data_IF_195780872765
#
_entry.id   IF_195780872765
#
_cell.length_a   1.000
_cell.length_b   1.000
_cell.length_c   1.000
_cell.angle_alpha   90.00
_cell.angle_beta   90.00
_cell.angle_gamma   90.00
#
_symmetry.space_group_name_H-M   'P 1'
#
loop_
_entity.id
_entity.type
_entity.pdbx_description
1 polymer ?
#
# COMPACT_ATOMS: atom_id res chain seq x y z
N UNK A 1 -1.77 6.19 -32.45
CA UNK A 1 -1.12 5.32 -32.05
C UNK A 1 0.07 5.78 -30.83
N UNK A 2 -0.12 6.52 -31.09
CA UNK A 2 1.05 7.41 -30.02
C UNK A 2 0.24 7.45 -28.43
N UNK A 3 -1.01 7.50 -28.92
CA UNK A 3 -1.88 7.02 -27.57
C UNK A 3 -1.98 5.93 -27.05
N UNK A 4 -1.99 5.21 -27.54
CA UNK A 4 -1.84 3.64 -26.87
C UNK A 4 -0.57 3.40 -26.68
N UNK A 5 0.72 3.69 -26.84
CA UNK A 5 1.61 3.33 -26.19
C UNK A 5 1.77 4.13 -24.60
N UNK A 6 1.77 5.25 -25.03
CA UNK A 6 1.39 5.77 -23.51
C UNK A 6 0.52 5.37 -22.48
N UNK A 7 -0.63 4.72 -23.22
CA UNK A 7 -1.67 4.06 -21.90
C UNK A 7 -0.44 2.68 -21.21
N UNK A 8 -0.21 1.48 -22.35
CA UNK A 8 0.24 0.44 -22.49
C UNK A 8 1.85 0.59 -21.50
N UNK A 9 2.56 1.82 -21.66
CA UNK A 9 3.05 1.99 -20.62
C UNK A 9 2.49 2.35 -19.02
N UNK A 10 1.52 2.79 -19.14
CA UNK A 10 1.33 3.25 -17.61
C UNK A 10 0.95 1.87 -16.81
N UNK A 11 -0.15 1.12 -17.54
CA UNK A 11 -0.85 -0.07 -17.77
C UNK A 11 0.91 -1.33 -17.16
N UNK A 12 2.11 -0.99 -17.94
CA UNK A 12 3.22 -1.87 -17.84
C UNK A 12 4.07 -1.44 -16.15
N UNK A 13 4.30 -0.32 -15.99
CA UNK A 13 4.91 0.64 -15.13
C UNK A 13 4.60 0.36 -13.70
N UNK A 14 3.03 -0.04 -13.33
CA UNK A 14 2.42 0.11 -12.47
C UNK A 14 2.27 -1.53 -11.91
N UNK A 15 2.40 -2.70 -12.74
CA UNK A 15 2.37 -3.91 -12.55
C UNK A 15 3.85 -4.52 -12.50
N UNK A 16 5.39 -3.78 -12.88
CA UNK A 16 6.61 -3.48 -12.56
C UNK A 16 6.50 -2.90 -10.73
N UNK A 17 5.97 -1.88 -10.53
CA UNK A 17 6.46 -1.21 -9.33
C UNK A 17 5.54 -2.11 -8.44
N UNK A 18 4.58 -2.81 -8.66
CA UNK A 18 3.79 -4.19 -7.61
C UNK A 18 4.68 -5.29 -7.87
N UNK A 19 5.08 -5.65 -8.96
CA UNK A 19 6.16 -6.91 -8.89
C UNK A 19 7.51 -6.73 -8.22
N UNK A 20 7.98 -5.55 -8.02
CA UNK A 20 9.14 -5.01 -7.58
C UNK A 20 8.73 -5.41 -6.27
N UNK A 21 7.71 -4.52 -5.22
CA UNK A 21 7.19 -4.73 -4.05
C UNK A 21 7.22 -6.10 -3.56
N UNK A 22 6.60 -7.09 -4.49
CA UNK A 22 6.19 -8.36 -3.97
C UNK A 22 7.42 -9.33 -4.20
N UNK A 23 8.24 -9.12 -4.67
CA UNK A 23 9.61 -9.73 -5.02
C UNK A 23 10.36 -9.37 -3.81
N UNK A 24 10.37 -8.02 -3.19
CA UNK A 24 11.82 -7.81 -2.54
C UNK A 24 11.39 -7.51 -0.93
N UNK A 25 9.89 -7.16 -1.05
CA UNK A 25 8.95 -6.86 0.09
C UNK A 25 9.42 -5.13 0.54
N UNK A 26 9.51 -4.17 -0.45
CA UNK A 26 10.44 -3.31 -0.38
C UNK A 26 8.94 -2.08 -0.82
N UNK A 27 8.90 -0.97 -0.71
CA UNK A 27 8.11 -0.13 -1.37
C UNK A 27 8.01 -0.34 -2.30
N UNK A 28 6.79 -0.27 -3.58
CA UNK A 28 6.80 -0.15 -4.83
C UNK A 28 6.02 1.69 -5.59
N UNK A 29 6.80 2.12 -5.91
CA UNK A 29 6.52 3.71 -6.34
C UNK A 29 5.99 3.62 -7.47
N UNK A 30 5.21 3.89 -8.14
CA UNK A 30 4.60 4.31 -9.46
C UNK A 30 4.06 5.43 -9.50
N UNK A 31 4.50 6.58 -10.75
CA UNK A 31 4.22 7.68 -11.09
C UNK A 31 3.11 7.73 -11.72
N UNK A 32 2.12 8.31 -12.45
CA UNK A 32 1.02 8.57 -13.45
C UNK A 32 0.73 9.80 -13.89
N UNK A 33 0.19 10.14 -14.96
CA UNK A 33 -0.41 11.11 -15.34
C UNK A 33 -1.66 11.37 -15.15
N UNK A 34 -2.23 12.58 -15.44
CA UNK A 34 -4.07 12.75 -14.33
C UNK A 34 -4.90 12.03 -15.10
N UNK A 35 -6.35 11.75 -15.48
CA UNK A 35 -6.99 11.12 -16.28
C UNK A 35 -6.99 10.05 -16.52
N UNK A 36 -6.69 9.32 -17.61
CA UNK A 36 -6.30 7.56 -18.16
C UNK A 36 -5.22 7.20 -17.27
N UNK A 37 -3.80 7.73 -17.15
CA UNK A 37 -3.00 7.38 -16.23
C UNK A 37 -3.33 7.09 -14.91
N UNK A 38 -4.02 8.03 -14.66
CA UNK A 38 -4.33 7.90 -13.28
C UNK A 38 -5.69 6.63 -13.04
N UNK A 39 -6.71 6.77 -13.84
CA UNK A 39 -7.56 5.39 -13.92
C UNK A 39 -7.21 4.24 -13.94
N UNK A 40 -6.19 3.71 -15.27
CA UNK A 40 -5.65 3.11 -14.95
C UNK A 40 -4.64 2.30 -13.71
N UNK A 41 -4.52 3.05 -12.88
CA UNK A 41 -3.76 2.34 -11.35
C UNK A 41 -4.63 1.71 -10.88
N UNK A 42 -6.20 1.83 -11.11
CA UNK A 42 -6.71 1.45 -10.03
C UNK A 42 -6.86 -0.35 -9.58
N UNK A 43 -6.61 -0.77 -10.88
CA UNK A 43 -6.43 -2.47 -10.75
C UNK A 43 -5.80 -2.89 -10.38
N UNK A 44 -4.42 -2.41 -10.56
CA UNK A 44 -3.12 -2.77 -9.32
C UNK A 44 -3.32 -2.28 -7.92
N UNK A 45 -3.79 -1.36 -7.82
CA UNK A 45 -4.27 -0.65 -6.57
C UNK A 45 -4.64 -1.98 -5.54
N UNK A 46 -6.41 -1.93 -6.46
CA UNK A 46 -6.83 -3.14 -5.75
C UNK A 46 -6.41 -4.42 -5.80
N UNK A 47 -5.18 -4.94 -6.70
CA UNK A 47 -4.62 -6.02 -6.17
C UNK A 47 -3.60 -5.54 -4.79
N UNK A 48 -2.66 -4.78 -5.39
CA UNK A 48 -1.72 -4.51 -4.23
C UNK A 48 -2.59 -4.67 -2.52
N UNK A 49 -3.52 -4.39 -2.72
CA UNK A 49 -4.95 -4.04 -1.34
C UNK A 49 -5.02 -5.10 -1.05
N UNK A 50 -5.56 -6.24 -2.00
CA UNK A 50 -5.86 -7.81 -1.89
C UNK A 50 -4.65 -8.49 -1.21
N UNK A 51 -3.46 -8.41 -1.63
CA UNK A 51 -2.29 -9.05 -1.51
C UNK A 51 -1.25 -8.37 -0.56
N UNK A 52 -2.14 -7.41 -0.09
CA UNK A 52 -1.17 -6.68 1.34
C UNK A 52 0.59 -6.32 0.83
N UNK A 53 0.59 -5.98 -0.79
CA UNK A 53 1.80 -5.37 -1.54
C UNK A 53 1.87 -3.99 -1.22
N UNK A 54 2.36 -3.13 -0.71
CA UNK A 54 2.89 -1.89 -0.20
C UNK A 54 3.51 -1.02 -1.56
N UNK A 55 2.79 -0.38 -2.01
CA UNK A 55 2.51 0.60 -2.92
C UNK A 55 2.24 1.80 -2.71
N UNK A 56 2.64 3.17 -3.02
CA UNK A 56 2.98 4.49 -3.19
C UNK A 56 2.72 4.56 -4.50
N UNK A 57 1.52 5.15 -4.98
CA UNK A 57 1.04 5.89 -5.87
C UNK A 57 0.80 7.46 -6.45
N UNK A 58 1.47 7.90 -7.05
CA UNK A 58 1.71 9.27 -7.41
C UNK A 58 0.51 9.79 -8.47
N UNK A 59 0.02 10.58 -8.71
CA UNK A 59 -0.84 10.81 -9.59
C UNK A 59 -0.66 12.44 -9.97
N UNK A 60 -0.61 12.47 -10.87
CA UNK A 60 -1.25 14.08 -11.37
C UNK A 60 -2.44 14.47 -11.49
N UNK A 61 -2.79 15.73 -11.15
CA UNK A 61 -4.29 16.07 -11.38
C UNK A 61 -4.37 17.20 -12.15
N UNK A 62 -5.59 17.46 -13.36
CA UNK A 62 -5.89 18.82 -13.59
C UNK A 62 -5.17 20.26 -12.29
N UNK A 63 -5.05 21.13 -12.97
CA UNK A 63 -5.16 22.25 -12.11
C UNK A 63 -6.13 22.53 -10.95
N UNK A 64 -5.93 22.63 -9.88
CA UNK A 64 -6.72 23.18 -9.22
C UNK A 64 -7.93 23.98 -8.72
N UNK A 65 -7.97 24.81 -10.04
CA UNK A 65 -9.66 25.39 -10.25
C UNK A 65 -10.16 24.98 -11.32
N UNK A 66 -9.62 23.88 -11.79
CA UNK A 66 -10.28 23.22 -12.89
C UNK A 66 -10.91 22.11 -12.50
N UNK A 67 -10.51 21.52 -11.23
CA UNK A 67 -11.38 20.70 -10.39
C UNK A 67 -12.60 20.59 -10.16
N UNK A 68 -13.55 19.59 -10.87
CA UNK A 68 -14.84 19.50 -10.74
C UNK A 68 -15.39 20.50 -11.91
N UNK A 69 -14.58 20.79 -13.18
CA UNK A 69 -15.43 21.33 -13.92
C UNK A 69 -14.85 20.78 -15.22
N UNK A 70 -15.33 19.10 -15.44
CA UNK A 70 -15.41 18.21 -16.24
C UNK A 70 -14.03 18.95 -17.48
N UNK A 71 -12.93 19.30 -17.00
CA UNK A 71 -11.75 19.40 -17.42
C UNK A 71 -10.95 18.53 -18.31
N UNK A 72 -10.30 18.69 -19.61
CA UNK A 72 -9.62 17.77 -19.81
C UNK A 72 -8.63 16.71 -19.58
N UNK A 73 -9.13 15.95 -19.74
CA UNK A 73 -8.25 14.78 -18.32
C UNK A 73 -8.27 14.31 -17.13
N UNK A 74 -9.31 15.29 -16.94
CA UNK A 74 -10.05 14.95 -15.44
C UNK A 74 -10.26 14.03 -14.95
N UNK A 75 -9.90 13.24 -14.08
CA UNK A 75 -10.67 12.18 -13.38
C UNK A 75 -10.70 12.57 -11.62
N UNK A 76 -11.83 11.73 -11.39
CA UNK A 76 -11.87 12.04 -9.63
C UNK A 76 -11.09 10.79 -8.95
N UNK A 77 -9.83 11.49 -8.86
CA UNK A 77 -9.40 9.79 -8.78
C UNK A 77 -8.83 9.64 -7.54
N UNK A 78 -9.01 10.78 -6.49
CA UNK A 78 -9.08 9.85 -4.85
C UNK A 78 -10.68 9.21 -4.77
N UNK A 79 -11.39 9.58 -5.38
CA UNK A 79 -13.06 8.79 -5.39
C UNK A 79 -12.69 7.78 -5.89
N UNK A 80 -11.90 7.11 -6.92
CA UNK A 80 -12.14 6.31 -7.78
C UNK A 80 -10.77 4.93 -7.27
N UNK A 81 -10.33 5.64 -6.02
CA UNK A 81 -8.95 4.85 -5.28
C UNK A 81 -9.93 4.76 -4.23
N UNK A 82 -10.58 4.98 -3.57
CA UNK A 82 -10.98 4.99 -2.18
C UNK A 82 -11.10 3.42 -1.52
N UNK A 83 -11.98 2.76 -2.43
CA UNK A 83 -11.86 1.33 -2.55
C UNK A 83 -10.81 0.22 -2.89
N UNK A 84 -9.75 0.53 -3.57
CA UNK A 84 -8.56 0.21 -3.89
C UNK A 84 -7.65 0.66 -3.11
N UNK A 85 -7.30 1.38 -1.92
CA UNK A 85 -6.41 1.76 -1.29
C UNK A 85 -6.71 1.55 0.39
N UNK A 86 -5.54 1.48 0.79
CA UNK A 86 -5.48 2.09 2.41
C UNK A 86 -5.54 3.71 2.76
N UNK A 87 -5.31 4.32 2.46
CA UNK A 87 -5.45 5.96 2.20
C UNK A 87 -5.26 6.47 0.44
N UNK A 88 -5.87 7.86 0.35
CA UNK A 88 -5.49 8.48 -0.61
C UNK A 88 -5.13 10.35 0.27
N UNK A 89 -4.94 10.90 -1.05
CA UNK A 89 -4.58 12.75 -0.42
C UNK A 89 -4.43 13.30 -1.90
N UNK A 90 -4.98 14.37 -1.52
CA UNK A 90 -5.12 15.34 -2.96
C UNK A 90 -4.19 16.58 -2.52
N UNK A 91 -3.38 17.13 -2.68
CA UNK A 91 -1.90 17.79 -2.30
C UNK A 91 -2.91 19.18 -3.00
N UNK A 92 -2.75 20.62 -1.95
CA UNK A 92 -3.43 21.37 -1.89
C UNK A 92 -2.23 22.66 -2.32
N UNK A 93 -1.11 22.51 -0.90
CA UNK A 93 0.07 23.22 -1.56
C UNK A 93 1.01 22.39 -1.54
N UNK A 94 2.38 22.83 -1.75
CA UNK A 94 3.72 22.27 -2.18
C UNK A 94 4.75 21.86 -0.98
N UNK A 95 4.17 22.64 0.11
CA UNK A 95 5.01 22.73 1.06
C UNK A 95 4.75 21.89 2.16
N UNK A 96 2.85 20.94 1.77
CA UNK A 96 2.59 19.63 2.21
C UNK A 96 3.12 18.38 1.69
N UNK A 97 3.63 18.45 0.65
CA UNK A 97 4.15 17.10 -0.30
C UNK A 97 5.35 16.41 0.24
N UNK A 98 6.43 16.97 1.27
CA UNK A 98 7.12 16.12 1.89
C UNK A 98 6.36 15.49 3.23
N UNK A 99 5.71 15.96 3.90
CA UNK A 99 5.48 15.37 4.98
C UNK A 99 4.55 14.41 4.87
N UNK A 100 3.25 14.54 3.51
CA UNK A 100 2.77 13.86 3.04
C UNK A 100 2.91 12.40 2.09
N UNK A 101 4.36 12.78 1.31
CA UNK A 101 5.21 11.36 1.13
C UNK A 101 5.42 10.71 2.01
N UNK A 102 6.06 11.27 2.99
CA UNK A 102 6.52 10.69 4.59
C UNK A 102 5.23 9.66 4.89
N UNK A 103 4.27 10.38 4.96
CA UNK A 103 2.82 9.75 5.62
C UNK A 103 2.45 8.63 5.13
N UNK A 104 2.49 8.89 4.06
CA UNK A 104 1.70 8.14 2.99
C UNK A 104 2.98 6.51 2.98
N UNK A 105 4.14 6.45 2.65
CA UNK A 105 5.42 5.68 2.94
C UNK A 105 5.13 4.68 3.91
N UNK A 106 4.54 5.50 5.26
CA UNK A 106 4.29 5.18 6.49
C UNK A 106 3.02 4.03 6.55
N UNK A 107 1.62 4.75 5.96
CA UNK A 107 0.70 3.97 5.93
C UNK A 107 1.00 2.56 4.94
N UNK A 108 1.47 2.73 4.02
CA UNK A 108 1.65 1.75 3.06
C UNK A 108 2.64 0.54 3.78
N UNK A 109 3.77 0.61 4.07
CA UNK A 109 4.56 -0.14 4.52
C UNK A 109 4.21 -1.29 6.25
N UNK A 110 3.08 -0.16 6.71
CA UNK A 110 3.25 -0.62 8.43
C UNK A 110 1.72 -0.95 8.40
N UNK A 111 1.30 -1.82 9.47
CA UNK A 111 0.28 -2.50 9.95
C UNK A 111 -0.14 -3.50 8.94
N UNK A 112 -0.92 -3.73 8.04
CA UNK A 112 -1.38 -4.51 6.89
C UNK A 112 -0.98 -3.77 5.91
N UNK A 113 0.32 -4.41 4.99
CA UNK A 113 0.82 -3.34 3.48
C UNK A 113 -0.57 -3.10 2.86
N UNK A 114 -0.01 -2.46 1.97
CA UNK A 114 -1.09 -1.85 0.87
C UNK A 114 -0.81 -0.75 0.19
N UNK A 115 -1.34 -0.41 -0.62
CA UNK A 115 -1.40 0.69 -1.62
C UNK A 115 -2.26 2.02 -1.05
N UNK A 116 -1.05 3.41 -0.98
CA UNK A 116 -1.37 4.50 -0.71
C UNK A 116 -1.41 5.42 -2.17
N UNK A 117 -2.08 6.62 -2.23
CA UNK A 117 -2.34 7.45 -3.72
C UNK A 117 -2.26 8.58 -3.57
N UNK A 118 -1.30 9.43 -3.78
CA UNK A 118 -1.28 10.63 -3.70
C UNK A 118 -1.29 11.53 -5.03
N UNK A 119 -2.73 12.29 -5.22
CA UNK A 119 -2.87 13.34 -6.17
C UNK A 119 -2.63 14.55 -6.26
N UNK A 120 -1.78 14.98 -7.54
CA UNK A 120 -1.02 16.16 -7.33
C UNK A 120 -1.02 17.24 -8.18
N UNK A 121 -1.88 18.36 -7.87
CA UNK A 121 -2.88 19.11 -9.16
C UNK A 121 -0.98 19.76 -10.07
N UNK A 122 -1.78 20.06 -11.15
CA UNK A 122 -0.92 20.67 -12.08
C UNK A 122 0.16 21.83 -11.60
N UNK A 123 -0.93 22.86 -10.91
CA UNK A 123 -0.28 24.34 -10.70
C UNK A 123 0.43 24.20 -9.20
N UNK A 124 0.20 23.01 -8.50
CA UNK A 124 1.17 22.50 -7.05
C UNK A 124 2.42 22.04 -7.55
N UNK A 125 2.32 21.13 -8.84
CA UNK A 125 3.74 20.72 -9.21
C UNK A 125 4.32 21.86 -9.86
N UNK A 126 4.06 23.13 -10.20
CA UNK A 126 4.54 24.23 -10.55
C UNK A 126 5.08 25.15 -9.60
N UNK A 127 4.31 25.22 -8.58
CA UNK A 127 4.56 26.16 -7.07
C UNK A 127 5.96 25.72 -7.10
N UNK A 128 6.60 26.52 -6.53
CA UNK A 128 8.08 26.89 -6.16
C UNK A 128 7.71 27.37 -4.73
N UNK A 129 8.10 26.07 -3.42
CA UNK A 129 8.03 26.25 -2.23
C UNK A 129 9.63 26.26 -1.48
N UNK A 130 9.33 26.59 -0.33
CA UNK A 130 11.12 26.07 0.79
C UNK A 130 10.69 24.76 1.27
N UNK A 131 11.85 24.18 0.85
CA UNK A 131 12.01 22.57 1.59
C UNK A 131 11.42 22.96 3.69
N UNK A 132 10.97 22.12 3.42
CA UNK A 132 10.46 21.95 5.06
C UNK A 132 10.61 20.05 5.29
N UNK A 133 11.79 20.47 6.63
CA UNK A 133 12.10 19.07 6.91
C UNK A 133 10.75 18.18 7.12
N UNK A 134 10.22 17.17 6.82
CA UNK A 134 8.64 16.22 7.66
C UNK A 134 9.10 16.10 9.08
N UNK A 135 7.86 16.75 9.71
CA UNK A 135 7.77 16.86 11.09
C UNK A 135 7.55 14.97 11.86
N UNK A 136 7.03 15.19 12.76
CA UNK A 136 7.03 13.61 13.28
C UNK A 136 5.28 13.23 12.89
N UNK A 137 5.33 12.44 12.67
CA UNK A 137 4.01 11.49 12.11
C UNK A 137 3.01 11.63 13.29
N UNK A 138 2.04 11.94 12.88
CA UNK A 138 0.82 12.68 13.97
C UNK A 138 -0.57 11.99 13.19
N UNK A 139 -0.63 10.67 13.31
CA UNK A 139 -1.69 9.75 12.07
C UNK A 139 -3.02 9.42 13.33
N UNK A 140 -3.45 10.59 14.03
CA UNK A 140 -4.66 9.83 14.91
C UNK A 140 -5.70 8.85 14.64
N UNK A 141 -6.16 8.76 13.58
CA UNK A 141 -6.70 7.71 13.31
C UNK A 141 -5.80 6.13 12.76
N UNK A 142 -4.79 5.97 12.55
CA UNK A 142 -4.10 5.07 12.44
C UNK A 142 -2.58 4.58 13.38
N UNK A 143 -2.87 3.52 13.95
CA UNK A 143 -2.10 3.51 15.06
C UNK A 143 -2.31 1.84 15.07
N UNK A 144 -1.39 0.86 13.80
CA UNK A 144 -1.13 -0.18 14.10
C UNK A 144 -0.52 -0.63 15.02
N UNK A 145 -0.65 -1.75 15.53
CA UNK A 145 -0.48 -2.62 16.88
C UNK A 145 1.08 -3.87 16.41
N UNK A 146 2.03 -3.07 17.07
CA UNK A 146 2.96 -4.07 16.91
C UNK A 146 3.71 -4.91 17.92
N UNK A 147 2.27 -4.94 19.03
CA UNK A 147 3.17 -5.97 20.48
C UNK A 147 1.40 -6.56 20.48
N UNK A 148 2.39 -7.66 20.93
CA UNK A 148 1.16 -9.10 20.37
C UNK A 148 0.41 -8.82 21.81
N UNK A 149 -1.07 -9.24 22.39
CA UNK A 149 -0.97 -8.99 23.72
C UNK A 149 -0.95 -10.46 24.41
N UNK A 150 -0.15 -10.01 25.38
CA UNK A 150 0.41 -11.27 26.20
C UNK A 150 -0.66 -12.45 26.66
N UNK A 151 -2.09 -11.98 27.40
CA UNK A 151 -3.19 -12.73 27.59
C UNK A 151 -3.46 -13.74 26.38
N UNK A 152 -3.68 -12.90 25.47
CA UNK A 152 -4.07 -13.85 23.69
C UNK A 152 -2.98 -15.09 23.54
N UNK A 153 -1.88 -14.58 23.82
CA UNK A 153 -0.50 -15.36 23.22
C UNK A 153 -0.79 -16.73 24.12
N UNK A 154 -1.11 -16.26 25.43
CA UNK A 154 -0.95 -17.76 26.78
C UNK A 154 -2.08 -18.40 26.07
N UNK A 155 -2.97 -17.42 25.82
CA UNK A 155 -4.51 -18.44 25.25
C UNK A 155 -4.26 -19.28 24.38
N UNK A 156 -3.87 -18.46 23.50
CA UNK A 156 -3.15 -19.83 21.98
C UNK A 156 -2.15 -20.86 22.09
N UNK A 157 -1.24 -20.60 23.28
CA UNK A 157 -0.29 -21.35 23.81
C UNK A 157 -0.86 -22.56 24.66
N UNK A 158 -2.05 -22.33 24.83
CA UNK A 158 -3.17 -23.18 25.57
C UNK A 158 -3.81 -23.89 24.91
N UNK A 159 -4.39 -23.34 24.71
CA UNK A 159 -5.17 -24.19 22.69
C UNK A 159 -4.48 -25.25 22.10
N UNK A 160 -3.48 -24.71 21.82
CA UNK A 160 -2.43 -25.66 21.30
C UNK A 160 -1.80 -27.07 21.98
N UNK A 161 -2.03 -26.49 23.16
CA UNK A 161 -1.14 -27.97 23.88
C UNK A 161 -2.29 -28.86 24.19
N UNK A 162 -3.07 -28.31 24.27
CA UNK A 162 -4.68 -29.11 24.37
C UNK A 162 -4.84 -30.06 23.21
N UNK A 163 -5.14 -29.68 21.90
CA UNK A 163 -4.96 -30.26 21.19
C UNK A 163 -4.62 -31.51 20.70
N UNK A 164 -5.58 -32.48 19.76
CA UNK A 164 -5.30 -33.57 19.73
C UNK A 164 -4.46 -33.90 18.11
N UNK A 165 -4.91 -33.10 17.38
CA UNK A 165 -4.52 -33.08 16.11
C UNK A 165 -4.68 -31.41 15.84
N UNK A 166 -3.82 -30.80 15.87
CA UNK A 166 -3.02 -29.38 15.75
C UNK A 166 -2.98 -29.08 14.13
N UNK A 167 -3.13 -28.21 13.62
CA UNK A 167 -2.39 -27.77 11.80
C UNK A 167 -2.57 -26.44 11.83
N UNK A 168 -1.41 -26.08 11.41
CA UNK A 168 -1.23 -24.85 10.89
C UNK A 168 -1.52 -24.17 9.78
N UNK A 169 -2.68 -23.61 9.85
CA UNK A 169 -2.74 -23.11 8.24
C UNK A 169 -2.15 -21.66 8.18
N UNK A 170 -1.18 -21.57 7.51
CA UNK A 170 -0.31 -20.38 7.00
C UNK A 170 -0.78 -19.44 6.21
N UNK A 171 -0.72 -18.29 6.40
CA UNK A 171 -0.65 -17.10 4.79
C UNK A 171 0.72 -16.28 5.01
N UNK A 172 0.21 -15.26 3.71
CA UNK A 172 1.35 -14.42 3.37
C UNK A 172 1.58 -13.50 5.06
N UNK A 173 0.94 -13.46 5.73
CA UNK A 173 1.25 -12.60 6.52
C UNK A 173 3.30 -13.51 7.35
N UNK A 174 3.09 -14.56 7.51
CA UNK A 174 4.50 -15.14 8.02
C UNK A 174 5.64 -14.48 6.90
N UNK A 175 5.38 -14.25 5.89
CA UNK A 175 6.10 -13.70 4.77
C UNK A 175 6.50 -12.58 5.47
N UNK A 176 5.53 -11.53 4.98
CA UNK A 176 5.57 -10.29 5.80
C UNK A 176 6.36 -9.51 6.88
N UNK A 177 5.98 -10.73 7.69
CA UNK A 177 6.38 -10.41 9.63
C UNK A 177 8.09 -11.17 9.44
N UNK A 178 8.72 -11.42 8.09
CA UNK A 178 9.71 -12.67 7.96
C UNK A 178 9.87 -13.46 9.26
N UNK A 179 8.87 -14.49 9.83
CA UNK A 179 8.91 -15.13 10.89
C UNK A 179 8.32 -16.91 10.47
N UNK A 180 9.68 -17.02 9.12
CA UNK A 180 9.65 -18.43 8.51
C UNK A 180 10.37 -19.07 9.48
N UNK A 181 11.58 -18.32 10.01
CA UNK A 181 12.14 -19.51 11.18
C UNK A 181 11.09 -19.51 12.31
N UNK A 182 11.12 -19.20 12.95
CA UNK A 182 10.06 -19.20 13.66
C UNK A 182 8.95 -20.49 13.65
N UNK A 183 8.08 -20.03 12.79
CA UNK A 183 6.92 -21.05 12.29
C UNK A 183 8.05 -22.54 12.01
N UNK A 184 8.88 -22.80 11.09
CA UNK A 184 9.59 -24.07 11.44
C UNK A 184 9.91 -24.58 12.57
N UNK A 185 10.52 -23.88 13.18
CA UNK A 185 10.84 -24.07 14.59
C UNK A 185 9.36 -24.83 15.34
N UNK A 186 8.61 -23.85 15.14
CA UNK A 186 7.28 -24.27 16.27
C UNK A 186 6.89 -25.75 15.38
N UNK A 187 6.46 -26.09 13.54
CA UNK A 187 6.12 -27.09 13.35
C UNK A 187 6.79 -27.86 14.01
N UNK A 188 8.35 -28.12 13.66
CA UNK A 188 9.46 -29.32 13.70
C UNK A 188 9.29 -29.48 14.99
N UNK A 189 9.20 -28.88 16.11
CA UNK A 189 9.36 -28.91 17.45
C UNK A 189 8.21 -29.83 18.19
N UNK A 190 7.04 -29.44 17.42
CA UNK A 190 5.95 -30.03 18.12
C UNK A 190 5.10 -30.74 17.15
N UNK A 191 5.36 -31.27 15.72
CA UNK A 191 5.31 -32.59 14.63
C UNK A 191 4.03 -31.60 14.50
N UNK A 192 4.12 -30.64 14.23
CA UNK A 192 2.91 -30.12 13.69
C UNK A 192 2.64 -29.99 12.37
N UNK A 193 1.53 -30.61 11.32
CA UNK A 193 0.92 -30.45 10.03
C UNK A 193 1.21 -29.11 9.43
N UNK A 194 1.93 -28.35 8.75
CA UNK A 194 1.39 -26.97 8.06
C UNK A 194 1.15 -27.17 6.62
N UNK A 195 -0.04 -26.06 6.45
CA UNK A 195 -0.64 -26.12 5.16
C UNK A 195 -0.60 -24.74 4.53
N UNK A 196 -0.48 -24.58 3.93
CA UNK A 196 -0.02 -22.94 3.21
C UNK A 196 -1.27 -22.47 2.29
N UNK A 197 -1.49 -20.89 2.34
CA UNK A 197 -2.58 -20.62 1.13
C UNK A 197 -1.31 -20.21 -0.03
N UNK A 198 -2.01 -19.73 -0.72
CA UNK A 198 -1.49 -19.33 -2.03
C UNK A 198 -0.54 -18.43 -1.95
N UNK A 199 -1.07 -17.90 -1.17
CA UNK A 199 0.56 -16.51 -0.69
C UNK A 199 0.95 -16.71 0.39
N UNK A 200 1.12 -18.00 0.96
CA UNK A 200 1.87 -18.43 2.38
C UNK A 200 3.04 -19.19 2.28
#
# INVERSE_FOLDING_TARGET
CWSLVGSEMCIRDRHMAEGYAQATGELGVVIATSGPGATNLITPLANALMDSTPLLAITGQVASTAIGNDAFQEAYTVGLSMAATKHNYLITDASEIPQVLKEAKFIATTGRPGPVLVDIPKDILNQVAAWVEPGGLDLPGYKPTTEPNPKMVQQASSLIKKSKKPILYVGGGIIHSKANNELFELATKFNIPVVTTLMG
#
